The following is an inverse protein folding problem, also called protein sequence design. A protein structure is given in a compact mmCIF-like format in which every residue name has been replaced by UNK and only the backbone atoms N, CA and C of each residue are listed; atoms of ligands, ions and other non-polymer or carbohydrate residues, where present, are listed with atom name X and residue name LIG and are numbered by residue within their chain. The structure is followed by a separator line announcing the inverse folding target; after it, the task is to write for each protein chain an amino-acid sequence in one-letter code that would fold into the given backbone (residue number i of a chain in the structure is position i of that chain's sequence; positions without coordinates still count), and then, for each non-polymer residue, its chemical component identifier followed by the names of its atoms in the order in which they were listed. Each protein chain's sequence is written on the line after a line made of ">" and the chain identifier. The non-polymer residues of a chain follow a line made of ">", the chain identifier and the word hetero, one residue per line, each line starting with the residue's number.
data_IF_669826153842
#
_entry.id   IF_669826153842
#
_cell.length_a   1.000
_cell.length_b   1.000
_cell.length_c   1.000
_cell.angle_alpha   90.00
_cell.angle_beta   90.00
_cell.angle_gamma   90.00
#
_symmetry.space_group_name_H-M   'P 1'
#
loop_
_entity.id
_entity.type
_entity.pdbx_description
1 polymer ?
#
# COMPACT_ATOMS: atom_id res chain seq x y z
N UNK A 1 -16.33 -15.95 1.27
CA UNK A 1 -14.94 -15.21 1.43
C UNK A 1 -15.57 -13.82 0.84
N UNK A 2 -16.01 -12.91 1.00
CA UNK A 2 -16.31 -11.73 0.27
C UNK A 2 -14.88 -10.87 0.04
N UNK A 3 -14.78 -10.64 -1.51
CA UNK A 3 -14.00 -9.29 -1.67
C UNK A 3 -13.62 -8.10 -1.21
N UNK A 4 -12.97 -7.74 -0.63
CA UNK A 4 -12.35 -6.29 0.32
C UNK A 4 -11.76 -5.33 -0.12
N UNK A 5 -11.65 -4.05 -0.63
CA UNK A 5 -11.09 -2.87 -0.97
C UNK A 5 -10.18 -2.35 0.32
N UNK A 6 -9.24 -2.06 -0.30
CA UNK A 6 -8.08 -1.44 0.68
C UNK A 6 -7.78 -0.04 0.32
N UNK A 7 -7.73 1.10 0.96
CA UNK A 7 -7.01 2.47 0.81
C UNK A 7 -5.67 2.75 1.78
N UNK A 8 -4.61 2.34 1.25
CA UNK A 8 -3.53 3.01 2.11
C UNK A 8 -2.84 3.98 2.14
N UNK A 9 -2.78 5.01 2.82
CA UNK A 9 -2.33 6.21 2.71
C UNK A 9 -1.00 6.84 3.19
N UNK A 10 0.15 6.94 2.36
CA UNK A 10 1.12 7.14 3.01
C UNK A 10 1.78 8.56 2.50
N UNK A 11 2.13 9.21 3.80
CA UNK A 11 2.52 10.69 3.47
C UNK A 11 4.20 11.23 3.93
N UNK A 12 4.77 11.47 2.87
CA UNK A 12 6.07 11.41 3.33
C UNK A 12 6.73 12.43 4.20
N UNK A 13 7.64 12.15 5.34
CA UNK A 13 8.61 13.49 5.45
C UNK A 13 9.19 14.79 4.50
N UNK A 14 9.01 15.99 4.72
CA UNK A 14 9.97 16.99 3.92
C UNK A 14 11.27 16.49 3.27
N UNK A 15 11.85 15.40 2.05
CA UNK A 15 12.70 15.55 1.83
C UNK A 15 13.11 14.36 1.53
N UNK A 16 12.04 13.43 1.79
CA UNK A 16 12.26 12.21 1.66
C UNK A 16 10.71 10.98 0.26
N UNK A 17 10.64 12.33 -0.63
CA UNK A 17 9.39 11.61 -1.38
C UNK A 17 9.99 10.90 -2.58
N UNK A 18 10.96 10.94 -2.67
CA UNK A 18 11.78 10.50 -4.04
C UNK A 18 12.11 8.76 -3.34
N UNK A 19 12.59 9.06 -2.19
CA UNK A 19 12.84 7.21 -1.17
C UNK A 19 11.31 6.67 -0.94
N UNK A 20 10.44 7.60 -0.44
CA UNK A 20 9.38 6.58 -0.29
C UNK A 20 8.92 6.39 -1.68
N UNK A 21 8.62 7.29 -2.72
CA UNK A 21 7.92 6.78 -3.73
C UNK A 21 8.97 5.07 -3.86
N UNK A 22 10.16 5.35 -4.37
CA UNK A 22 10.76 4.25 -4.68
C UNK A 22 10.49 2.83 -4.23
N UNK A 23 10.68 3.08 -2.69
CA UNK A 23 10.27 1.86 -2.15
C UNK A 23 9.26 1.39 -2.31
N UNK A 24 8.14 1.90 -2.42
CA UNK A 24 6.69 1.86 -2.91
C UNK A 24 6.61 1.17 -4.06
N UNK A 25 7.07 1.65 -4.87
CA UNK A 25 7.38 1.11 -6.44
C UNK A 25 7.67 -0.13 -6.22
N UNK A 26 8.54 -0.12 -5.22
CA UNK A 26 9.05 -1.50 -5.35
C UNK A 26 8.20 -3.14 -4.94
N UNK A 27 7.57 -2.53 -4.03
CA UNK A 27 6.41 -3.99 -3.60
C UNK A 27 5.36 -4.04 -4.57
N UNK A 28 5.44 -3.07 -5.98
CA UNK A 28 3.98 -3.20 -6.57
C UNK A 28 4.01 -4.26 -7.76
N UNK A 29 5.05 -4.55 -8.17
CA UNK A 29 5.31 -6.04 -8.94
C UNK A 29 4.98 -6.98 -8.34
N UNK A 30 5.70 -7.11 -6.82
CA UNK A 30 5.30 -8.51 -5.85
C UNK A 30 4.28 -8.74 -5.14
N UNK A 31 3.38 -7.78 -5.26
CA UNK A 31 1.98 -8.18 -4.69
C UNK A 31 1.19 -8.31 -5.36
N UNK A 32 1.46 -7.71 -6.80
CA UNK A 32 0.09 -7.92 -7.60
C UNK A 32 0.80 -9.42 -8.42
N UNK A 33 2.10 -9.72 -7.57
CA UNK A 33 1.73 -11.54 -8.34
C UNK A 33 1.60 -12.71 -6.55
N UNK A 34 1.25 -11.87 -5.64
CA UNK A 34 0.19 -12.97 -4.93
C UNK A 34 -0.83 -13.50 -5.08
N UNK A 35 -1.02 -14.73 -4.11
CA UNK A 35 -2.55 -15.11 -4.70
C UNK A 35 -3.93 -14.47 -3.53
N UNK A 36 -4.78 -14.07 -4.73
CA UNK A 36 -5.83 -13.05 -3.94
C UNK A 36 -5.15 -11.85 -4.19
N UNK A 37 -5.02 -11.04 -4.26
CA UNK A 37 -4.45 -9.78 -4.99
C UNK A 37 -5.08 -9.38 -6.58
N UNK A 38 -6.36 -8.49 -6.52
CA UNK A 38 -6.73 -8.70 -7.38
C UNK A 38 -6.85 -7.04 -8.36
N UNK A 39 -6.12 -6.45 -6.95
CA UNK A 39 -5.81 -4.95 -7.68
C UNK A 39 -4.97 -4.46 -6.30
N UNK A 40 -3.68 -4.26 -7.42
CA UNK A 40 -2.99 -3.35 -6.76
C UNK A 40 -2.20 -1.87 -7.58
N UNK A 41 -2.73 -0.79 -6.94
CA UNK A 41 -2.47 0.62 -7.71
C UNK A 41 -1.82 1.51 -7.17
N UNK A 42 -0.67 2.39 -7.28
CA UNK A 42 0.28 2.88 -6.36
C UNK A 42 -0.14 4.55 -7.35
N UNK A 43 -0.51 5.56 -6.35
CA UNK A 43 -1.01 7.05 -6.78
C UNK A 43 0.47 7.81 -6.22
N UNK A 44 -0.15 8.78 -6.76
CA UNK A 44 0.56 10.11 -6.12
C UNK A 44 -0.29 10.97 -6.23
N UNK A 45 -0.30 11.64 -4.96
CA UNK A 45 -1.46 12.85 -4.78
C UNK A 45 -0.96 14.09 -5.74
N UNK A 46 -2.38 14.26 -6.46
CA UNK A 46 -2.07 15.74 -7.58
C UNK A 46 -1.81 16.99 -6.79
N UNK A 47 -2.02 17.33 -5.72
CA UNK A 47 -2.06 18.48 -5.11
C UNK A 47 -1.50 18.19 -3.77
N UNK A 48 -1.05 17.02 -3.04
CA UNK A 48 0.03 16.96 -2.19
C UNK A 48 0.95 15.84 -2.87
N UNK A 49 2.22 16.70 -2.95
CA UNK A 49 2.96 15.40 -3.82
C UNK A 49 4.09 14.68 -3.00
N UNK A 50 4.02 14.77 -1.65
CA UNK A 50 4.56 14.24 -0.77
C UNK A 50 3.56 12.80 -0.16
N UNK A 51 2.47 12.71 -0.36
CA UNK A 51 1.19 11.75 -0.52
C UNK A 51 1.10 10.85 -1.44
N UNK A 52 1.18 9.51 -1.09
CA UNK A 52 0.92 8.46 -1.91
C UNK A 52 -0.19 7.32 -1.17
N UNK A 53 -0.89 7.08 -2.60
CA UNK A 53 -1.95 6.12 -1.87
C UNK A 53 -1.72 4.94 -2.88
N UNK A 54 -1.96 4.13 -1.93
CA UNK A 54 -2.82 2.95 -2.63
C UNK A 54 -4.33 2.36 -2.90
N UNK A 55 -4.54 1.89 -3.96
CA UNK A 55 -5.82 1.05 -4.07
C UNK A 55 -5.77 0.08 -4.62
N UNK A 56 -6.29 -0.65 -3.39
CA UNK A 56 -6.34 -2.22 -3.72
C UNK A 56 -7.22 -3.23 -3.60
N UNK A 57 -7.54 -4.59 -4.45
CA UNK A 57 -8.60 -5.21 -4.05
C UNK A 57 -8.13 -6.73 -3.89
N UNK A 58 -8.84 -7.21 -2.51
CA UNK A 58 -8.39 -8.75 -2.58
C UNK A 58 -9.17 -9.23 -2.24
N UNK A 59 -9.03 -11.13 -2.74
CA UNK A 59 -10.02 -12.05 -2.88
C UNK A 59 -10.78 -12.28 -1.53
N UNK A 60 -10.39 -12.12 -0.46
CA UNK A 60 -10.64 -12.19 1.58
C UNK A 60 -9.32 -10.87 1.91
N UNK A 61 -10.00 -11.12 3.32
CA UNK A 61 -9.43 -10.58 4.87
C UNK A 61 -8.29 -11.61 4.30
N UNK A 62 -8.33 -13.02 4.41
CA UNK A 62 -7.51 -13.76 4.50
C UNK A 62 -5.69 -13.79 4.04
N UNK A 63 -6.12 -13.04 2.40
CA UNK A 63 -5.41 -12.51 1.15
C UNK A 63 -4.89 -11.60 1.55
N UNK A 64 -5.37 -10.54 2.10
CA UNK A 64 -4.94 -9.10 2.94
C UNK A 64 -4.01 -9.73 4.03
N UNK A 65 -4.03 -10.59 4.68
CA UNK A 65 -3.19 -11.22 5.89
C UNK A 65 -2.37 -11.91 5.49
N UNK A 66 -2.41 -12.24 4.52
CA UNK A 66 -1.19 -13.27 4.17
C UNK A 66 -0.37 -11.95 3.41
N UNK A 67 -0.62 -11.04 2.68
CA UNK A 67 0.05 -10.04 2.06
C UNK A 67 1.06 -9.02 3.09
N UNK A 68 -0.03 -8.80 4.06
CA UNK A 68 0.60 -8.10 5.66
C UNK A 68 1.30 -8.78 6.30
N UNK A 69 1.86 -10.05 6.00
CA UNK A 69 2.88 -10.42 6.47
C UNK A 69 4.24 -11.24 5.66
N UNK A 70 4.29 -10.86 4.42
CA UNK A 70 5.05 -11.09 3.04
C UNK A 70 6.20 -10.14 3.56
N UNK A 71 7.28 -11.22 2.54
CA UNK A 71 8.76 -10.19 3.18
C UNK A 71 8.80 -8.92 2.23
N UNK A 72 8.31 -8.65 1.35
CA UNK A 72 8.63 -7.71 0.99
C UNK A 72 7.73 -6.40 1.31
N UNK A 73 6.71 -6.80 1.77
CA UNK A 73 6.25 -5.41 3.04
C UNK A 73 6.80 -5.22 4.47
N UNK A 74 7.23 -6.55 4.78
CA UNK A 74 8.07 -6.37 5.88
C UNK A 74 9.25 -5.60 5.59
N UNK A 75 10.00 -5.82 4.55
CA UNK A 75 11.37 -5.55 4.33
C UNK A 75 10.71 -3.83 3.89
N UNK A 76 9.94 -3.21 3.45
CA UNK A 76 9.35 -1.91 3.03
C UNK A 76 9.30 -0.94 3.80
N UNK A 77 8.34 -1.71 5.13
CA UNK A 77 7.90 -0.72 6.27
C UNK A 77 8.70 -1.00 7.22
N UNK A 78 10.28 -1.58 7.07
CA UNK A 78 11.33 -1.22 7.48
C UNK A 78 12.34 0.48 7.24
N UNK A 79 12.25 -0.47 5.84
CA UNK A 79 13.06 0.81 5.00
C UNK A 79 12.04 2.54 5.10
N UNK A 80 11.48 2.28 5.13
CA UNK A 80 10.23 3.18 4.87
C UNK A 80 9.89 4.49 6.43
N UNK A 81 10.33 3.21 7.56
CA UNK A 81 9.74 3.64 9.16
C UNK A 81 10.48 5.23 9.54
N UNK A 82 11.47 5.79 8.89
CA UNK A 82 11.76 7.24 9.41
C UNK A 82 11.48 8.25 8.54
N UNK A 83 10.86 7.93 7.62
CA UNK A 83 11.00 8.61 6.38
C UNK A 83 9.26 9.14 5.73
N UNK A 84 8.55 8.23 6.63
CA UNK A 84 6.50 8.69 6.37
C UNK A 84 6.37 9.57 7.82
N UNK A 85 5.79 10.85 7.51
CA UNK A 85 5.25 11.31 8.51
C UNK A 85 3.76 10.93 9.30
N UNK A 86 2.97 10.24 8.01
CA UNK A 86 1.84 9.89 8.35
C UNK A 86 1.41 8.71 7.64
N UNK A 87 0.64 7.97 7.94
CA UNK A 87 0.43 6.68 7.95
C UNK A 87 -1.74 6.60 8.07
N UNK A 88 -1.66 5.87 7.41
CA UNK A 88 -3.19 5.66 7.50
C UNK A 88 -4.09 4.14 6.82
N UNK A 89 -4.75 3.19 7.37
CA UNK A 89 -4.85 2.16 6.70
C UNK A 89 -6.47 1.94 6.45
N UNK A 90 -7.42 1.57 5.32
CA UNK A 90 -8.72 1.51 5.63
C UNK A 90 -8.91 0.61 4.82
N UNK A 91 -9.75 -0.47 5.47
CA UNK A 91 -10.33 -1.64 4.39
C UNK A 91 -11.80 -1.87 4.70
N UNK A 92 -12.66 -1.40 3.54
CA UNK A 92 -13.85 -1.31 2.98
C UNK A 92 -14.54 -2.08 2.45
N UNK A 93 -15.82 -2.80 2.71
CA UNK A 93 -16.79 -3.37 1.75
C UNK A 93 -17.56 -2.48 0.58
N UNK A 94 -17.78 -2.83 -0.41
CA UNK A 94 -18.21 -2.47 -1.52
C UNK A 94 -19.93 -2.28 -1.35
N UNK A 95 -20.69 -1.57 -1.24
CA UNK A 95 -22.25 -1.78 -0.69
C UNK A 95 -22.98 -1.20 -2.05
N UNK A 96 -22.61 -0.64 -3.84
CA UNK A 96 -23.18 -0.89 -4.49
C UNK A 96 -22.47 -1.08 -5.74
#
# INVERSE_FOLDING_TARGET
>A
MAEIAVVAISVAKPGYEVQLRAALEGIVAPTRSEAGALQYDLHQDLHEPRRFVFVERWESEAALAAHAKSAHISACRQAVADWVEQAEIRVVSKIA
#
